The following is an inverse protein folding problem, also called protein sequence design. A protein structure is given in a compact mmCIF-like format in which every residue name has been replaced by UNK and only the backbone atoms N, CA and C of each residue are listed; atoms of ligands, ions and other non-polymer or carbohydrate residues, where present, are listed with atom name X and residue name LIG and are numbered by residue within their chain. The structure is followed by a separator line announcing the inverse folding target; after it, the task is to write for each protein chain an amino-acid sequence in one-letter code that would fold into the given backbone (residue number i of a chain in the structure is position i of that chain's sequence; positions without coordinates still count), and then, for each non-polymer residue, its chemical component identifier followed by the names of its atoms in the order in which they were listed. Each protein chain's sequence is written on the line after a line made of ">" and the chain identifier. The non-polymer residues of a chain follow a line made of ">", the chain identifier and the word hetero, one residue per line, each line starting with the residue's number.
data_IF_921618705090
#
_entry.id   IF_921618705090
#
_cell.length_a   1.000
_cell.length_b   1.000
_cell.length_c   1.000
_cell.angle_alpha   90.00
_cell.angle_beta   90.00
_cell.angle_gamma   90.00
#
_symmetry.space_group_name_H-M   'P 1'
#
loop_
_entity.id
_entity.type
_entity.pdbx_description
1 polymer ?
#
# COMPACT_ATOMS: atom_id res chain seq x y z
N UNK A 1 2.41 -21.92 34.78
CA UNK A 1 0.93 -21.13 34.67
C UNK A 1 1.13 -21.26 36.37
N UNK A 2 1.05 -19.92 37.28
CA UNK A 2 0.93 -19.83 38.70
C UNK A 2 -0.21 -19.12 38.82
N UNK A 3 -1.45 -19.59 40.03
CA UNK A 3 -2.46 -18.82 40.30
C UNK A 3 -2.37 -18.38 41.86
N UNK A 4 -2.55 -17.93 42.29
CA UNK A 4 -3.25 -16.89 43.68
C UNK A 4 -4.03 -16.55 43.83
N UNK A 5 -5.01 -16.05 45.04
CA UNK A 5 -6.05 -15.40 45.20
C UNK A 5 -6.11 -14.23 44.99
N UNK A 6 -4.67 -13.07 44.73
CA UNK A 6 -4.68 -12.12 44.65
C UNK A 6 -4.46 -11.89 42.63
N UNK A 7 -3.93 -13.45 42.02
CA UNK A 7 -3.71 -13.79 40.75
C UNK A 7 -4.74 -14.54 40.09
N UNK A 8 -5.88 -14.45 40.02
CA UNK A 8 -6.74 -15.42 39.76
C UNK A 8 -7.22 -15.44 38.19
N UNK A 9 -6.95 -14.83 37.11
CA UNK A 9 -6.46 -14.84 35.98
C UNK A 9 -5.36 -14.31 35.10
N UNK A 10 -5.14 -14.87 33.69
CA UNK A 10 -4.35 -14.79 33.11
C UNK A 10 -4.52 -15.01 31.68
N UNK A 11 -4.00 -13.31 30.54
CA UNK A 11 -4.09 -13.46 29.68
C UNK A 11 -2.84 -13.93 29.39
N UNK A 12 -3.12 -15.32 28.14
CA UNK A 12 -2.22 -15.75 26.81
C UNK A 12 -2.26 -15.67 25.46
N UNK A 13 -1.64 -15.60 24.45
CA UNK A 13 -1.28 -14.37 23.58
C UNK A 13 -0.38 -15.82 23.24
N UNK A 14 -1.20 -17.01 21.98
CA UNK A 14 -0.78 -17.69 20.93
C UNK A 14 -0.62 -17.00 19.62
N UNK A 15 0.41 -17.64 18.83
CA UNK A 15 0.37 -17.41 17.49
C UNK A 15 -0.06 -18.47 16.52
N UNK A 16 -0.83 -18.50 15.77
CA UNK A 16 -0.93 -19.50 15.35
C UNK A 16 -0.75 -19.23 13.12
N UNK A 17 0.32 -19.97 12.78
CA UNK A 17 0.35 -19.81 11.63
C UNK A 17 -0.90 -20.22 10.30
N UNK A 18 -1.39 -19.57 9.66
CA UNK A 18 -2.69 -19.48 8.75
C UNK A 18 -1.88 -20.48 8.07
N UNK A 19 -2.16 -22.00 7.26
CA UNK A 19 -1.82 -23.03 6.20
C UNK A 19 -2.69 -23.27 5.46
N UNK A 20 -3.89 -22.88 5.17
CA UNK A 20 -4.84 -23.19 4.41
C UNK A 20 -5.77 -22.17 4.55
N UNK A 21 -6.20 -21.94 3.06
CA UNK A 21 -7.59 -20.70 2.41
C UNK A 21 -8.71 -21.23 2.88
N UNK A 22 -9.96 -20.19 3.75
CA UNK A 22 -11.09 -21.09 4.03
C UNK A 22 -11.01 -21.20 5.47
N UNK A 23 -11.88 -21.72 6.11
CA UNK A 23 -12.53 -21.46 7.56
C UNK A 23 -11.74 -22.70 8.18
N UNK A 24 -11.22 -22.78 8.75
CA UNK A 24 -10.25 -23.24 9.47
C UNK A 24 -10.78 -23.22 10.93
N UNK A 25 -11.12 -24.49 11.63
CA UNK A 25 -11.58 -24.74 12.63
C UNK A 25 -10.94 -24.88 13.76
N UNK A 26 -10.33 -24.78 14.49
CA UNK A 26 -9.57 -24.85 16.45
C UNK A 26 -9.89 -25.16 17.32
N UNK A 27 -8.93 -25.89 18.10
CA UNK A 27 -9.87 -26.27 19.60
C UNK A 27 -8.86 -26.44 20.74
N UNK A 28 -9.08 -24.65 21.19
CA UNK A 28 -8.60 -24.63 22.53
C UNK A 28 -8.46 -25.70 23.58
N UNK A 29 -7.84 -26.31 24.06
CA UNK A 29 -7.93 -27.11 25.47
C UNK A 29 -7.27 -26.66 26.39
N UNK A 30 -7.84 -26.48 27.75
CA UNK A 30 -6.82 -26.66 29.12
C UNK A 30 -7.10 -27.97 29.94
N UNK A 31 -5.63 -28.90 30.41
CA UNK A 31 -5.86 -30.06 31.05
C UNK A 31 -6.53 -29.26 32.14
N UNK A 32 -7.02 -30.75 32.36
CA UNK A 32 -7.87 -30.54 33.52
C UNK A 32 -6.88 -30.97 34.80
N UNK A 33 -7.17 -30.03 36.23
CA UNK A 33 -6.79 -30.65 37.55
C UNK A 33 -7.21 -31.51 37.79
N UNK A 34 -6.69 -31.73 39.06
CA UNK A 34 -6.66 -33.30 39.80
C UNK A 34 -8.11 -33.27 40.32
N UNK A 35 -8.39 -31.90 40.63
CA UNK A 35 -9.56 -31.35 42.00
C UNK A 35 -10.35 -30.56 41.49
N UNK A 36 -10.59 -30.34 40.11
CA UNK A 36 -11.42 -29.74 39.31
C UNK A 36 -12.91 -29.82 39.22
N UNK A 37 -13.46 -29.00 39.70
CA UNK A 37 -15.30 -29.34 39.92
C UNK A 37 -16.01 -29.03 38.46
N UNK A 38 -15.91 -28.13 37.93
CA UNK A 38 -15.60 -28.12 36.39
C UNK A 38 -14.91 -28.18 35.28
N UNK A 39 -15.17 -29.42 34.42
CA UNK A 39 -14.46 -29.85 33.55
C UNK A 39 -14.89 -29.91 32.13
N UNK A 40 -15.92 -28.92 31.71
CA UNK A 40 -16.59 -28.55 30.62
C UNK A 40 -16.13 -27.35 29.87
N UNK A 41 -15.55 -26.30 30.37
CA UNK A 41 -15.06 -24.97 30.33
C UNK A 41 -13.54 -25.21 29.94
N UNK A 42 -13.18 -26.35 30.12
CA UNK A 42 -11.96 -26.28 29.50
C UNK A 42 -11.61 -26.44 28.59
N UNK A 43 -12.60 -26.46 27.26
CA UNK A 43 -12.64 -27.03 25.58
C UNK A 43 -13.39 -25.55 25.19
N UNK A 44 -12.57 -25.16 23.98
CA UNK A 44 -13.31 -24.29 23.65
C UNK A 44 -13.01 -24.36 22.22
N UNK A 45 -13.97 -24.51 21.19
CA UNK A 45 -13.78 -24.81 19.78
C UNK A 45 -13.86 -22.78 19.03
N UNK A 46 -13.67 -22.61 18.15
CA UNK A 46 -14.05 -21.58 17.17
C UNK A 46 -13.25 -21.49 16.00
N UNK A 47 -13.79 -20.99 15.28
CA UNK A 47 -13.51 -21.31 13.38
C UNK A 47 -12.32 -19.80 13.52
N UNK A 48 -11.71 -19.84 12.39
CA UNK A 48 -10.95 -18.34 12.07
C UNK A 48 -11.14 -18.76 10.13
N UNK A 49 -11.63 -17.63 9.40
CA UNK A 49 -12.05 -17.68 8.40
C UNK A 49 -10.15 -17.10 7.94
N UNK A 50 -9.21 -17.49 6.61
CA UNK A 50 -8.24 -17.12 6.40
C UNK A 50 -8.63 -16.55 4.81
N UNK A 51 -8.47 -15.74 4.28
CA UNK A 51 -8.85 -14.96 3.04
C UNK A 51 -7.29 -14.41 2.45
N UNK A 52 -7.15 -15.35 1.64
CA UNK A 52 -6.04 -15.39 0.68
C UNK A 52 -6.53 -13.95 -0.31
N UNK A 53 -6.49 -13.15 -0.10
CA UNK A 53 -7.43 -11.67 -0.98
C UNK A 53 -5.60 -10.78 -1.16
N UNK A 54 -4.73 -11.29 -1.79
CA UNK A 54 -3.55 -10.29 -2.46
C UNK A 54 -4.20 -9.19 -3.12
N UNK A 55 -3.68 -8.05 -2.48
CA UNK A 55 -3.77 -6.62 -3.30
C UNK A 55 -3.20 -6.54 -4.44
N UNK A 56 -3.91 -6.70 -5.81
CA UNK A 56 -2.95 -6.70 -6.76
C UNK A 56 -2.78 -5.18 -7.19
N UNK A 57 -1.45 -4.86 -7.33
CA UNK A 57 -1.03 -3.46 -7.93
C UNK A 57 -0.36 -3.37 -8.87
N UNK A 58 -0.55 -2.42 -10.09
CA UNK A 58 -0.17 -2.09 -11.22
C UNK A 58 0.50 -0.82 -11.47
N UNK A 59 2.15 -1.13 -11.44
CA UNK A 59 2.71 0.01 -11.54
C UNK A 59 2.96 0.38 -13.60
N UNK A 60 2.53 1.50 -14.01
CA UNK A 60 2.38 1.96 -15.40
C UNK A 60 3.30 3.15 -15.64
N UNK A 61 4.33 2.60 -16.43
CA UNK A 61 5.28 3.55 -16.96
C UNK A 61 5.46 3.27 -18.79
N UNK A 62 6.28 4.98 -19.18
CA UNK A 62 6.31 5.12 -20.85
C UNK A 62 7.63 4.40 -21.03
N UNK A 63 8.09 3.84 -19.96
CA UNK A 63 10.10 4.37 -19.93
C UNK A 63 10.43 3.16 -18.86
N UNK A 64 11.83 2.48 -18.78
CA UNK A 64 12.24 1.91 -17.27
C UNK A 64 12.68 2.99 -16.63
N UNK A 65 12.78 2.67 -15.25
CA UNK A 65 13.45 3.41 -14.42
C UNK A 65 13.67 2.78 -13.40
N UNK A 66 15.15 2.59 -12.59
CA UNK A 66 14.98 1.88 -11.29
C UNK A 66 14.02 1.91 -9.94
N UNK A 67 13.17 3.35 -10.08
CA UNK A 67 12.26 3.58 -9.00
C UNK A 67 11.24 2.46 -8.98
N UNK A 68 10.78 2.10 -10.30
CA UNK A 68 9.53 1.14 -10.93
C UNK A 68 10.35 -0.33 -9.73
N UNK A 69 11.61 -0.60 -9.79
CA UNK A 69 12.15 -1.75 -8.83
C UNK A 69 12.09 -1.56 -7.46
N UNK A 70 12.48 -0.12 -7.16
CA UNK A 70 12.07 -0.07 -5.48
C UNK A 70 10.79 0.12 -4.87
N UNK A 71 10.03 1.03 -5.65
CA UNK A 71 8.35 0.64 -5.25
C UNK A 71 7.49 -0.47 -5.27
N UNK A 72 8.10 -1.25 -6.80
CA UNK A 72 7.73 -2.87 -6.32
C UNK A 72 8.24 -3.75 -5.15
N UNK A 73 9.47 -3.09 -4.60
CA UNK A 73 10.17 -4.11 -3.15
C UNK A 73 9.40 -3.15 -1.88
N UNK A 74 9.14 -2.31 -2.42
CA UNK A 74 8.45 -1.45 -1.20
C UNK A 74 7.21 -1.83 -0.74
N UNK A 75 6.51 -2.20 -1.76
CA UNK A 75 4.92 -2.15 -1.90
C UNK A 75 4.83 -3.65 -1.95
N UNK A 76 5.56 -4.54 -2.33
CA UNK A 76 5.70 -6.17 -1.87
C UNK A 76 5.98 -6.73 -0.04
N UNK A 77 6.91 -5.67 0.45
CA UNK A 77 7.43 -5.75 1.98
C UNK A 77 6.46 -6.19 2.70
N UNK A 78 4.61 -6.32 2.25
CA UNK A 78 3.45 -6.76 2.84
C UNK A 78 3.17 -7.85 1.70
N UNK A 79 3.10 -9.09 2.96
CA UNK A 79 3.19 -9.68 2.02
C UNK A 79 1.48 -10.20 1.01
N UNK A 80 0.63 -9.47 1.74
CA UNK A 80 -0.59 -8.91 0.89
C UNK A 80 -0.73 -8.46 -0.14
N UNK A 81 0.58 -7.85 -1.14
CA UNK A 81 0.37 -7.10 -1.67
C UNK A 81 1.55 -7.73 -2.85
N UNK A 82 0.95 -7.55 -4.64
CA UNK A 82 1.41 -8.24 -5.46
C UNK A 82 1.83 -7.29 -6.37
N UNK A 83 2.88 -6.95 -7.14
CA UNK A 83 3.14 -5.82 -8.17
C UNK A 83 3.18 -6.11 -9.66
N UNK A 84 3.01 -5.99 -10.04
CA UNK A 84 3.11 -5.97 -11.48
C UNK A 84 3.33 -4.67 -12.20
N UNK A 85 4.57 -4.59 -12.77
CA UNK A 85 5.48 -3.23 -13.53
C UNK A 85 5.02 -3.95 -14.79
N UNK A 86 4.14 -3.02 -15.79
CA UNK A 86 4.01 -2.88 -17.03
C UNK A 86 4.43 -1.53 -17.97
N UNK A 87 4.91 -1.50 -18.72
CA UNK A 87 5.29 -0.38 -19.78
C UNK A 87 4.35 -0.31 -20.71
N UNK A 88 3.86 0.81 -21.22
CA UNK A 88 2.69 1.30 -21.71
C UNK A 88 2.88 0.66 -23.80
N UNK A 89 4.15 0.12 -23.98
CA UNK A 89 4.19 -0.22 -25.28
C UNK A 89 3.02 -1.43 -25.84
N UNK A 90 2.18 -1.06 -26.21
CA UNK A 90 1.35 -2.37 -27.04
C UNK A 90 0.34 -3.38 -26.80
N UNK A 91 0.30 -3.82 -25.50
CA UNK A 91 -0.24 -4.48 -24.81
C UNK A 91 -1.86 -4.11 -24.55
N UNK A 92 -2.78 -4.99 -24.75
CA UNK A 92 -3.75 -4.39 -23.79
C UNK A 92 -4.13 -5.14 -22.29
N UNK A 93 -3.43 -3.75 -21.88
CA UNK A 93 -3.89 -4.34 -20.20
C UNK A 93 -4.94 -4.16 -19.61
N UNK A 94 -5.66 -5.26 -19.14
CA UNK A 94 -6.58 -5.20 -18.01
C UNK A 94 -6.67 -4.52 -16.71
N UNK A 95 -6.86 -3.34 -16.53
CA UNK A 95 -7.12 -2.61 -15.38
C UNK A 95 -8.02 -3.31 -14.66
N UNK A 96 -9.07 -4.29 -14.89
CA UNK A 96 -9.73 -4.61 -14.36
C UNK A 96 -9.46 -5.52 -12.71
N UNK A 97 -7.96 -6.03 -13.47
CA UNK A 97 -7.51 -7.00 -12.83
C UNK A 97 -7.15 -6.51 -11.16
N UNK A 98 -6.87 -5.19 -11.23
CA UNK A 98 -5.42 -4.49 -10.09
C UNK A 98 -6.41 -3.22 -9.33
N UNK A 99 -6.37 -3.81 -7.79
CA UNK A 99 -7.12 -2.55 -7.33
C UNK A 99 -6.41 -1.38 -6.92
N UNK A 100 -5.35 -1.01 -7.34
CA UNK A 100 -4.92 0.37 -7.12
C UNK A 100 -3.94 0.44 -8.77
N UNK A 101 -3.73 1.44 -9.42
CA UNK A 101 -2.69 1.95 -10.47
C UNK A 101 -1.92 2.57 -10.12
N UNK A 102 -0.39 2.38 -10.52
CA UNK A 102 0.52 3.95 -10.16
C UNK A 102 1.00 3.96 -11.42
N UNK A 103 0.46 5.34 -11.64
CA UNK A 103 1.20 6.19 -13.14
C UNK A 103 2.34 7.07 -12.69
N UNK A 104 3.46 6.24 -13.29
CA UNK A 104 4.78 6.97 -12.71
C UNK A 104 5.22 8.18 -14.07
N UNK A 105 5.09 9.17 -13.48
CA UNK A 105 5.44 10.14 -14.49
C UNK A 105 5.11 10.03 -16.18
N UNK A 106 3.28 10.75 -15.83
CA UNK A 106 2.78 9.81 -17.18
C UNK A 106 2.79 11.24 -18.55
N UNK A 107 2.84 10.82 -19.46
CA UNK A 107 2.66 11.59 -20.84
C UNK A 107 1.37 11.54 -21.51
N UNK A 108 1.61 11.87 -22.59
CA UNK A 108 0.99 11.68 -23.62
C UNK A 108 -0.07 9.92 -24.01
N UNK A 109 1.24 9.27 -23.86
CA UNK A 109 0.84 7.79 -24.21
C UNK A 109 -0.26 7.16 -23.10
N UNK A 110 -0.65 7.79 -21.73
CA UNK A 110 -1.71 7.66 -21.02
C UNK A 110 -2.79 7.78 -21.14
N UNK A 111 -3.12 8.52 -21.86
CA UNK A 111 -4.67 8.94 -22.32
C UNK A 111 -5.61 8.11 -21.91
N UNK A 112 -5.33 7.19 -22.88
CA UNK A 112 -6.52 5.96 -22.52
C UNK A 112 -6.93 5.79 -20.95
N UNK A 113 -5.41 5.01 -20.67
CA UNK A 113 -5.43 4.54 -19.28
C UNK A 113 -6.16 5.56 -18.20
N UNK A 114 -5.46 6.69 -18.17
CA UNK A 114 -6.54 7.84 -17.48
C UNK A 114 -8.15 7.81 -17.73
N UNK A 115 -8.28 7.88 -19.09
CA UNK A 115 -10.06 7.86 -19.22
C UNK A 115 -10.22 7.00 -19.20
N UNK A 116 -10.01 5.63 -19.21
CA UNK A 116 -10.53 4.11 -18.88
C UNK A 116 -10.91 4.15 -17.14
N UNK A 117 -9.68 4.53 -16.49
CA UNK A 117 -9.64 4.80 -14.97
C UNK A 117 -10.67 5.43 -14.44
N UNK A 118 -11.07 7.04 -15.18
CA UNK A 118 -11.37 7.97 -14.64
C UNK A 118 -13.00 7.50 -14.68
N UNK A 119 -13.50 7.17 -16.02
CA UNK A 119 -14.54 6.29 -16.27
C UNK A 119 -15.23 5.38 -15.82
N UNK A 120 -14.04 4.75 -14.69
CA UNK A 120 -14.82 3.63 -13.83
C UNK A 120 -14.55 3.75 -12.80
N UNK A 121 -13.78 5.22 -12.51
CA UNK A 121 -13.43 5.37 -10.96
C UNK A 121 -13.10 4.62 -10.39
N UNK A 122 -11.96 3.86 -10.91
CA UNK A 122 -10.98 3.13 -10.53
C UNK A 122 -9.93 3.89 -9.27
N UNK A 123 -9.31 3.43 -8.24
CA UNK A 123 -8.30 4.05 -7.80
C UNK A 123 -7.03 3.86 -8.30
N UNK A 124 -6.11 5.00 -8.34
CA UNK A 124 -4.81 5.11 -8.79
C UNK A 124 -4.06 6.84 -8.40
N UNK A 125 -2.67 6.24 -7.95
CA UNK A 125 -1.88 7.28 -7.58
C UNK A 125 -0.77 7.65 -8.52
N UNK A 126 -1.21 8.84 -8.87
CA UNK A 126 -0.11 9.84 -9.77
C UNK A 126 1.29 9.98 -8.86
N UNK A 127 2.66 9.65 -9.52
CA UNK A 127 3.71 9.92 -9.51
C UNK A 127 4.25 10.37 -10.28
N UNK A 128 4.53 12.02 -10.03
CA UNK A 128 5.19 12.94 -11.27
C UNK A 128 6.97 12.88 -11.11
N UNK A 129 7.63 13.03 -11.65
CA UNK A 129 9.10 13.60 -11.84
C UNK A 129 9.52 14.57 -12.75
N UNK A 130 10.82 14.50 -13.05
CA UNK A 130 10.94 15.32 -14.17
C UNK A 130 10.63 14.80 -15.72
N UNK A 131 10.28 13.94 -15.95
CA UNK A 131 9.75 13.31 -17.61
C UNK A 131 8.19 13.17 -17.32
N UNK A 132 7.81 13.63 -16.40
CA UNK A 132 6.08 13.86 -16.34
C UNK A 132 6.04 15.15 -17.15
N UNK A 133 5.17 14.78 -18.06
CA UNK A 133 4.37 15.95 -19.21
C UNK A 133 3.56 16.71 -18.68
N UNK A 134 3.54 17.42 -17.95
CA UNK A 134 2.43 18.42 -17.26
C UNK A 134 1.53 19.33 -18.43
N UNK A 135 2.04 19.38 -19.31
CA UNK A 135 1.07 19.81 -20.44
C UNK A 135 -0.55 18.83 -20.33
N UNK A 136 0.42 17.56 -20.64
CA UNK A 136 -0.92 16.45 -21.09
C UNK A 136 -1.62 16.44 -19.85
N UNK A 137 -0.93 16.19 -18.43
CA UNK A 137 -1.74 16.19 -17.06
C UNK A 137 -2.59 17.23 -16.85
N UNK A 138 -2.62 18.13 -16.87
CA UNK A 138 -3.16 19.55 -16.58
C UNK A 138 -4.29 19.52 -18.03
N UNK A 139 -4.61 19.05 -18.81
CA UNK A 139 -5.16 18.80 -20.04
C UNK A 139 -6.59 17.69 -19.24
N UNK A 140 -5.56 16.61 -18.27
CA UNK A 140 -6.98 15.23 -18.04
C UNK A 140 -7.54 15.76 -17.05
N UNK A 141 -7.96 16.64 -16.21
CA UNK A 141 -8.93 16.71 -14.74
C UNK A 141 -8.82 16.20 -14.31
N UNK A 142 -7.95 15.67 -13.78
CA UNK A 142 -7.37 14.47 -12.74
C UNK A 142 -7.87 15.54 -11.40
N UNK A 143 -8.15 16.46 -11.00
CA UNK A 143 -8.03 17.38 -10.25
C UNK A 143 -6.75 18.03 -9.72
N UNK A 144 -6.28 17.60 -10.39
CA UNK A 144 -4.20 17.92 -10.45
C UNK A 144 -4.23 19.44 -11.73
N UNK A 145 -3.56 20.44 -11.12
CA UNK A 145 -2.50 21.08 -11.72
C UNK A 145 -1.30 21.81 -11.71
N UNK A 146 -0.89 22.04 -12.75
CA UNK A 146 0.91 22.24 -11.79
C UNK A 146 1.05 23.48 -13.01
N UNK A 147 1.22 24.46 -12.93
CA UNK A 147 2.16 25.23 -13.80
C UNK A 147 3.50 25.11 -13.40
N UNK A 148 4.33 24.64 -14.42
CA UNK A 148 5.77 24.88 -14.51
C UNK A 148 6.50 25.95 -14.87
N UNK A 149 7.90 26.40 -14.62
CA UNK A 149 8.74 27.07 -15.05
C UNK A 149 10.02 26.41 -15.96
N UNK A 150 10.69 25.76 -17.14
CA UNK A 150 11.50 25.31 -17.13
C UNK A 150 13.04 25.27 -16.50
N UNK A 151 13.12 25.45 -14.95
CA UNK A 151 13.70 25.83 -14.65
C UNK A 151 13.87 24.41 -13.42
N UNK A 152 14.81 23.53 -13.65
CA UNK A 152 14.85 22.96 -12.53
C UNK A 152 15.96 23.08 -11.18
N UNK A 153 15.67 22.63 -9.85
CA UNK A 153 16.49 22.86 -8.84
C UNK A 153 16.67 21.91 -8.00
N UNK A 154 17.87 22.08 -7.49
CA UNK A 154 18.03 20.68 -6.22
C UNK A 154 17.25 20.74 -5.00
N UNK A 155 16.52 19.70 -4.39
CA UNK A 155 15.76 19.92 -3.14
C UNK A 155 16.18 18.87 -2.34
N UNK A 156 16.25 19.07 -0.90
CA UNK A 156 16.78 18.27 -0.41
C UNK A 156 15.18 17.69 0.57
N UNK A 157 15.06 16.43 0.31
CA UNK A 157 13.82 16.33 1.36
C UNK A 157 14.09 16.20 2.56
N UNK A 158 12.86 16.79 3.27
CA UNK A 158 13.10 16.11 4.90
C UNK A 158 11.83 15.56 5.29
N UNK A 159 12.15 14.17 6.41
CA UNK A 159 11.04 13.62 7.23
C UNK A 159 10.62 14.76 7.91
N UNK A 160 8.86 14.76 7.53
CA UNK A 160 7.85 15.50 8.83
C UNK A 160 7.31 14.29 9.88
N UNK A 161 8.32 14.18 10.78
CA UNK A 161 7.45 13.53 12.04
C UNK A 161 6.50 13.39 12.67
N UNK A 162 5.91 15.24 12.74
CA UNK A 162 4.68 15.78 12.84
C UNK A 162 3.30 15.36 12.22
N UNK A 163 3.56 14.66 11.10
CA UNK A 163 2.26 14.16 10.29
C UNK A 163 2.09 13.08 10.25
N UNK A 164 0.99 13.34 11.75
CA UNK A 164 0.02 11.84 12.74
C UNK A 164 -0.91 11.13 11.68
N UNK A 165 -1.31 11.21 10.35
CA UNK A 165 -1.89 10.26 9.55
C UNK A 165 -1.05 9.48 9.17
N UNK A 166 0.08 9.58 9.12
CA UNK A 166 0.99 8.26 8.49
C UNK A 166 1.80 7.42 9.97
N UNK A 167 1.53 7.32 10.38
CA UNK A 167 2.40 6.47 11.97
C UNK A 167 3.17 5.61 11.15
N UNK A 168 4.67 6.04 11.12
CA UNK A 168 5.69 5.03 10.52
C UNK A 168 6.64 5.01 11.93
N UNK A 169 6.84 3.46 11.47
CA UNK A 169 7.85 3.33 12.54
C UNK A 169 9.53 4.20 12.05
N UNK A 170 10.34 4.06 12.68
CA UNK A 170 11.52 4.77 12.00
C UNK A 170 12.40 4.56 10.91
N UNK A 171 12.08 5.39 10.20
CA UNK A 171 12.62 4.70 8.27
C UNK A 171 14.06 4.41 8.68
N UNK A 172 15.08 4.89 9.58
CA UNK A 172 16.27 4.40 9.94
C UNK A 172 17.34 5.36 9.38
N UNK A 173 16.66 6.19 8.28
CA UNK A 173 17.48 7.40 7.65
C UNK A 173 16.76 8.86 7.94
N UNK A 174 17.79 10.15 8.24
CA UNK A 174 17.64 11.56 8.01
C UNK A 174 17.91 12.29 6.89
N UNK A 175 18.68 11.15 6.05
CA UNK A 175 19.40 12.41 5.07
C UNK A 175 18.51 12.02 3.43
N UNK A 176 18.16 12.79 3.20
CA UNK A 176 17.76 11.92 1.46
C UNK A 176 18.35 12.65 0.55
N UNK A 177 18.99 11.65 -0.53
CA UNK A 177 19.60 12.37 -1.24
C UNK A 177 18.60 13.91 -1.85
N UNK A 178 19.16 14.69 -2.60
CA UNK A 178 18.79 15.77 -3.51
C UNK A 178 17.90 15.45 -4.02
N UNK A 179 17.03 15.86 -4.08
CA UNK A 179 15.58 15.69 -5.34
C UNK A 179 15.26 17.05 -6.44
N UNK A 180 15.81 16.65 -7.81
CA UNK A 180 15.82 17.11 -8.97
C UNK A 180 13.69 17.97 -8.58
N UNK A 181 13.82 18.58 -8.68
CA UNK A 181 12.59 19.38 -8.99
C UNK A 181 12.57 20.78 -9.82
N UNK A 182 11.42 21.09 -10.38
CA UNK A 182 10.88 22.57 -11.32
C UNK A 182 10.53 23.27 -10.10
N UNK A 183 10.95 24.64 -10.53
CA UNK A 183 11.39 25.59 -9.55
C UNK A 183 10.25 26.49 -9.63
N UNK A 184 9.65 26.74 -8.86
CA UNK A 184 8.29 28.04 -8.47
C UNK A 184 6.68 27.47 -9.71
N UNK A 185 6.99 26.20 -8.95
CA UNK A 185 5.51 25.71 -9.52
C UNK A 185 4.82 25.66 -7.94
N UNK A 186 3.33 26.30 -8.56
CA UNK A 186 2.27 26.11 -8.26
C UNK A 186 1.28 24.78 -7.78
N UNK A 187 1.26 24.09 -7.39
CA UNK A 187 0.47 22.85 -7.33
C UNK A 187 -0.87 23.47 -6.85
N UNK A 188 -1.89 23.38 -7.75
CA UNK A 188 -3.25 23.61 -7.40
C UNK A 188 -3.98 22.55 -7.29
N UNK A 189 -4.43 22.01 -6.28
CA UNK A 189 -6.09 21.03 -5.90
C UNK A 189 -7.08 21.62 -6.46
N UNK A 190 -8.02 21.23 -7.50
CA UNK A 190 -9.08 21.09 -7.50
C UNK A 190 -10.32 20.51 -7.16
N UNK A 191 -11.09 20.56 -6.02
CA UNK A 191 -11.99 20.09 -5.49
C UNK A 191 -13.16 19.68 -6.34
N UNK A 192 -13.43 18.52 -6.49
CA UNK A 192 -14.68 18.47 -7.66
C UNK A 192 -15.69 18.53 -6.71
#
# INVERSE_FOLDING_TARGET
>A
ISFSPQKNSQRIEASIKATQEGSNFYKAKIEYLENEKNKTNNLKNFSVEVIDKQTEVLILSSFYHPDLGALKKSIESDQQRKVSIRTLSKNNIKLNDFQLVILYQPNNEFKEIINELTTRKANYFLISGSKTDWNFVNNQNIGIRKNYLNQDENYTASFNAGLLNFSQKDIGFDNFPPLLMVVKSKVALSSN
#
